data_IF_610262891753
#
_entry.id   IF_610262891753
#
_cell.length_a   1.000
_cell.length_b   1.000
_cell.length_c   1.000
_cell.angle_alpha   90.00
_cell.angle_beta   90.00
_cell.angle_gamma   90.00
#
_symmetry.space_group_name_H-M   'P 1'
#
loop_
_entity.id
_entity.type
_entity.pdbx_description
1 polymer ?
#
# COMPACT_ATOMS: atom_id res chain seq x y z
N UNK A 1 -0.44 22.80 44.46
CA UNK A 1 -1.80 22.76 43.61
C UNK A 1 -1.85 21.37 42.60
N UNK A 2 -2.37 20.27 42.73
CA UNK A 2 -2.51 19.38 42.00
C UNK A 2 -3.02 19.56 40.52
N UNK A 3 -1.95 19.80 39.22
CA UNK A 3 -2.48 19.80 38.15
C UNK A 3 -2.49 18.59 37.57
N UNK A 4 -3.78 18.24 36.51
CA UNK A 4 -3.52 16.95 36.16
C UNK A 4 -3.72 17.57 34.78
N UNK A 5 -3.23 16.76 33.82
CA UNK A 5 -3.68 16.98 32.24
C UNK A 5 -3.48 15.98 31.89
N UNK A 6 -4.64 15.64 30.71
CA UNK A 6 -4.94 13.67 30.07
C UNK A 6 -5.01 14.75 28.93
N UNK A 7 -4.51 13.99 27.79
CA UNK A 7 -4.04 13.50 26.40
C UNK A 7 -4.58 12.77 25.43
N UNK A 8 -5.61 12.95 25.02
CA UNK A 8 -6.14 11.54 23.96
C UNK A 8 -5.96 11.65 22.56
N UNK A 9 -5.40 11.26 21.82
CA UNK A 9 -5.26 11.57 20.17
C UNK A 9 -5.61 9.65 19.60
N UNK A 10 -6.83 10.19 18.50
CA UNK A 10 -7.29 9.78 17.57
C UNK A 10 -6.84 9.91 16.37
N UNK A 11 -6.65 9.09 15.29
CA UNK A 11 -5.89 9.02 14.06
C UNK A 11 -6.25 7.93 13.33
N UNK A 12 -7.03 7.74 11.62
CA UNK A 12 -7.04 6.91 10.99
C UNK A 12 -5.75 7.31 9.51
N UNK A 13 -5.14 6.15 9.62
CA UNK A 13 -4.26 5.89 8.50
C UNK A 13 -4.78 5.07 7.12
N UNK A 14 -5.25 6.07 6.04
CA UNK A 14 -5.45 5.13 4.70
C UNK A 14 -4.20 5.25 3.58
N UNK A 15 -3.87 4.07 3.51
CA UNK A 15 -3.16 4.15 2.33
C UNK A 15 -3.88 3.17 0.84
N UNK A 16 -3.84 3.73 -0.47
CA UNK A 16 -4.41 3.63 -1.66
C UNK A 16 -3.25 3.49 -2.41
N UNK A 17 -3.61 2.45 -3.26
CA UNK A 17 -2.62 1.96 -4.42
C UNK A 17 -3.55 2.15 -5.76
N UNK A 18 -2.78 3.40 -5.95
CA UNK A 18 -4.22 4.56 -7.70
C UNK A 18 -3.38 3.64 -8.30
N UNK A 19 -2.66 3.28 -9.03
CA UNK A 19 -1.84 2.61 -10.28
C UNK A 19 -0.64 1.97 -9.80
N UNK A 20 -0.60 0.55 -10.98
CA UNK A 20 0.47 0.30 -10.74
C UNK A 20 0.74 -0.50 -12.55
N UNK A 21 2.11 -0.12 -13.39
CA UNK A 21 2.35 -0.63 -13.98
C UNK A 21 3.82 -1.63 -14.19
N UNK A 22 3.46 -2.17 -15.02
CA UNK A 22 4.89 -3.43 -15.38
C UNK A 22 4.83 -3.01 -16.51
N UNK A 23 6.76 -3.14 -17.37
CA UNK A 23 7.37 -3.34 -18.33
C UNK A 23 8.28 -4.71 -18.06
N UNK A 24 7.20 -5.72 -18.50
CA UNK A 24 8.27 -7.25 -18.64
C UNK A 24 8.81 -7.57 -20.20
N UNK A 25 10.04 -7.95 -19.95
CA UNK A 25 10.16 -9.44 -20.86
C UNK A 25 9.92 -10.76 -20.39
N UNK A 26 9.31 -11.63 -21.70
CA UNK A 26 9.21 -13.14 -21.25
C UNK A 26 10.10 -13.67 -22.13
N UNK A 27 10.39 -14.84 -21.16
CA UNK A 27 10.87 -16.18 -22.32
C UNK A 27 10.67 -17.09 -21.93
N UNK A 28 10.01 -18.29 -22.73
CA UNK A 28 9.76 -19.58 -22.81
C UNK A 28 10.11 -20.50 -23.43
N UNK A 29 9.47 -21.77 -23.08
CA UNK A 29 9.80 -22.93 -23.43
C UNK A 29 7.91 -23.82 -23.81
N UNK A 30 8.40 -24.05 -25.26
CA UNK A 30 6.80 -24.63 -25.85
C UNK A 30 7.20 -25.54 -25.87
N UNK A 31 6.23 -27.12 -25.16
CA UNK A 31 6.54 -28.42 -25.40
C UNK A 31 4.71 -28.78 -25.83
N UNK A 32 4.87 -29.49 -26.96
CA UNK A 32 3.36 -29.49 -27.79
C UNK A 32 2.25 -28.40 -27.37
N UNK A 33 1.02 -28.76 -26.28
CA UNK A 33 0.36 -27.65 -25.99
C UNK A 33 0.61 -27.48 -24.79
N UNK A 34 1.96 -27.05 -24.29
CA UNK A 34 1.99 -26.73 -23.02
C UNK A 34 3.65 -25.81 -23.60
N UNK A 35 2.89 -24.08 -22.56
CA UNK A 35 3.73 -23.07 -22.61
C UNK A 35 4.61 -22.57 -21.46
N UNK A 36 5.80 -23.33 -20.79
CA UNK A 36 5.85 -23.19 -19.55
C UNK A 36 6.78 -21.67 -19.79
N UNK A 37 7.17 -20.38 -18.90
CA UNK A 37 7.89 -19.23 -19.23
C UNK A 37 8.49 -18.44 -18.07
N UNK A 38 9.28 -17.68 -18.12
CA UNK A 38 9.74 -16.93 -16.87
C UNK A 38 9.32 -15.56 -17.32
N UNK A 39 9.18 -14.56 -16.51
CA UNK A 39 9.25 -12.93 -17.08
C UNK A 39 9.22 -12.26 -16.33
N UNK A 40 10.60 -11.06 -16.17
CA UNK A 40 10.86 -9.90 -15.63
C UNK A 40 11.08 -8.87 -16.24
N UNK A 41 11.11 -7.50 -15.07
CA UNK A 41 11.15 -6.21 -15.86
C UNK A 41 11.36 -5.30 -15.00
N UNK A 42 10.59 -4.22 -15.21
CA UNK A 42 10.48 -3.21 -13.97
C UNK A 42 8.81 -2.58 -13.81
N UNK A 43 8.91 -2.52 -12.71
CA UNK A 43 7.38 -2.31 -12.11
C UNK A 43 7.45 -0.49 -11.27
N UNK A 44 6.34 0.00 -11.68
CA UNK A 44 5.96 1.29 -11.29
C UNK A 44 4.83 1.03 -10.47
N UNK A 45 4.74 1.83 -9.28
CA UNK A 45 3.83 2.09 -8.31
C UNK A 45 3.44 3.56 -8.05
N UNK A 46 2.40 3.95 -7.90
CA UNK A 46 1.32 5.65 -7.33
C UNK A 46 0.87 4.91 -6.13
N UNK A 47 1.25 5.41 -5.12
CA UNK A 47 0.49 5.23 -3.38
C UNK A 47 -0.03 6.74 -3.22
N UNK A 48 -0.91 6.61 -2.73
CA UNK A 48 -1.68 8.01 -1.85
C UNK A 48 -1.35 7.56 -0.35
N UNK A 49 -1.26 8.56 0.37
CA UNK A 49 -1.32 8.05 1.81
C UNK A 49 -2.22 9.36 2.40
N UNK A 50 -2.83 9.19 3.27
CA UNK A 50 -3.53 10.43 4.30
C UNK A 50 -4.07 9.68 5.86
N UNK A 51 -3.53 10.48 6.55
CA UNK A 51 -3.16 10.08 7.78
C UNK A 51 -4.24 11.21 8.68
N UNK A 52 -5.51 11.28 8.72
CA UNK A 52 -6.18 12.23 9.66
C UNK A 52 -6.82 12.06 11.19
N UNK A 53 -6.62 13.26 11.66
CA UNK A 53 -6.73 12.51 13.35
C UNK A 53 -7.28 13.98 14.16
N UNK A 54 -7.79 13.75 15.35
CA UNK A 54 -7.12 15.09 16.17
C UNK A 54 -6.71 14.37 17.92
N UNK A 55 -6.21 15.23 18.16
CA UNK A 55 -6.34 15.41 19.29
C UNK A 55 -6.45 16.48 20.73
N UNK A 56 -7.14 15.69 21.89
CA UNK A 56 -7.46 16.77 22.55
C UNK A 56 -6.45 16.68 23.82
N UNK A 57 -6.84 17.71 24.34
CA UNK A 57 -5.92 18.11 25.29
C UNK A 57 -6.85 18.50 26.22
N UNK A 58 -7.17 18.07 27.46
CA UNK A 58 -7.66 18.58 29.02
C UNK A 58 -6.94 18.98 29.55
N UNK A 59 -6.94 19.77 30.91
CA UNK A 59 -6.56 20.12 31.58
C UNK A 59 -7.34 20.60 33.07
N UNK A 60 -6.98 20.61 34.17
CA UNK A 60 -7.64 20.15 35.04
C UNK A 60 -6.99 20.71 36.42
N UNK A 61 -7.14 22.16 36.85
CA UNK A 61 -6.95 22.83 38.07
C UNK A 61 -7.53 22.18 39.54
N UNK A 62 -7.43 21.45 40.11
CA UNK A 62 -8.41 21.26 41.34
C UNK A 62 -7.78 21.84 42.33
N UNK A 63 -8.56 22.02 42.51
CA UNK A 63 -8.67 23.08 44.16
C UNK A 63 -9.15 22.08 45.36
N UNK A 64 -8.56 21.69 45.79
CA UNK A 64 -8.82 21.25 47.08
C UNK A 64 -9.26 21.80 48.65
N UNK A 65 -10.73 21.62 48.55
CA UNK A 65 -11.35 22.25 49.83
C UNK A 65 -11.54 21.03 50.74
N UNK A 66 -11.11 20.92 51.75
CA UNK A 66 -11.84 19.70 53.20
C UNK A 66 -12.99 20.05 53.35
N UNK A 67 -13.86 18.72 53.16
CA UNK A 67 -13.98 17.78 52.76
C UNK A 67 -14.15 17.22 51.23
N UNK A 68 -14.06 16.23 50.99
CA UNK A 68 -13.43 15.94 49.24
C UNK A 68 -14.95 15.66 48.96
N UNK A 69 -15.65 15.81 47.91
CA UNK A 69 -14.06 15.39 46.41
C UNK A 69 -13.71 16.74 46.13
N UNK A 70 -12.47 16.18 45.46
CA UNK A 70 -11.67 17.41 44.42
C UNK A 70 -12.54 17.86 43.34
N UNK A 71 -13.33 19.15 43.04
CA UNK A 71 -13.58 19.48 42.17
C UNK A 71 -13.18 20.09 41.19
N UNK A 72 -12.54 20.21 39.63
CA UNK A 72 -12.34 20.63 38.56
C UNK A 72 -12.59 22.36 38.99
N UNK A 73 -12.04 23.37 38.74
CA UNK A 73 -12.28 24.68 39.04
C UNK A 73 -11.97 25.67 37.95
N UNK A 74 -11.35 24.99 37.27
CA UNK A 74 -11.41 25.40 35.80
C UNK A 74 -11.15 24.51 34.33
N UNK A 75 -11.95 23.46 34.21
CA UNK A 75 -11.76 22.39 32.90
C UNK A 75 -11.44 23.56 31.61
N UNK A 76 -10.12 23.05 31.32
CA UNK A 76 -10.23 23.63 29.48
C UNK A 76 -9.47 22.51 28.97
N UNK A 77 -10.26 22.48 27.79
CA UNK A 77 -10.03 21.64 26.54
C UNK A 77 -9.82 22.57 25.22
N UNK A 78 -8.53 21.84 24.60
CA UNK A 78 -8.27 22.00 23.46
C UNK A 78 -8.20 21.26 22.34
N UNK A 79 -8.98 21.03 21.54
CA UNK A 79 -9.01 20.25 20.41
C UNK A 79 -8.14 20.56 19.21
N UNK A 80 -7.16 20.28 18.74
CA UNK A 80 -6.50 20.30 17.18
C UNK A 80 -7.23 18.97 16.35
N UNK A 81 -6.97 19.27 14.92
CA UNK A 81 -7.07 18.09 13.90
C UNK A 81 -5.74 18.30 13.35
N UNK A 82 -5.86 17.35 12.87
CA UNK A 82 -4.51 17.23 11.69
C UNK A 82 -5.38 16.55 10.38
N UNK A 83 -4.14 16.77 9.11
CA UNK A 83 -4.55 16.11 8.05
C UNK A 83 -3.42 16.16 7.14
N UNK A 84 -2.68 14.79 6.97
CA UNK A 84 -1.66 14.59 6.54
C UNK A 84 -2.34 13.70 5.11
N UNK A 85 -1.81 14.82 3.62
CA UNK A 85 -1.85 14.21 2.72
C UNK A 85 -0.26 13.69 2.01
N UNK A 86 -0.37 12.79 1.54
CA UNK A 86 1.48 12.17 0.74
C UNK A 86 0.57 11.56 -0.83
N UNK A 87 1.45 11.55 -1.82
CA UNK A 87 1.52 10.85 -2.78
C UNK A 87 2.92 10.53 -2.88
N UNK A 88 3.14 9.32 -3.70
CA UNK A 88 4.76 8.66 -3.87
C UNK A 88 4.62 8.02 -5.14
N UNK A 89 5.77 8.08 -6.13
CA UNK A 89 5.78 6.91 -7.10
C UNK A 89 7.32 6.28 -6.77
N UNK A 90 6.65 5.03 -7.10
CA UNK A 90 8.38 4.57 -6.76
C UNK A 90 8.28 3.40 -7.98
N UNK A 91 9.95 3.16 -8.25
CA UNK A 91 9.77 2.11 -9.13
C UNK A 91 10.60 0.89 -8.36
N UNK A 92 10.07 -0.39 -8.76
CA UNK A 92 10.56 -1.44 -8.80
C UNK A 92 10.94 -2.55 -9.53
N UNK A 93 11.49 -3.68 -9.32
CA UNK A 93 11.75 -4.31 -10.19
C UNK A 93 10.16 -5.78 -9.81
N UNK A 94 9.81 -6.46 -11.05
CA UNK A 94 9.11 -7.50 -11.18
C UNK A 94 9.68 -8.96 -11.73
N UNK A 95 9.53 -10.11 -10.96
CA UNK A 95 9.89 -11.87 -11.71
C UNK A 95 8.41 -12.49 -11.75
N UNK A 96 8.13 -13.23 -12.43
CA UNK A 96 7.18 -14.14 -12.68
C UNK A 96 7.16 -15.62 -13.12
N UNK A 97 6.62 -16.64 -12.75
CA UNK A 97 6.68 -17.55 -13.75
C UNK A 97 5.09 -18.03 -14.28
N UNK A 98 4.94 -18.82 -15.23
CA UNK A 98 4.33 -18.76 -16.14
C UNK A 98 4.08 -19.92 -17.01
N UNK A 99 2.31 -20.92 -16.56
CA UNK A 99 2.32 -22.08 -17.64
C UNK A 99 0.81 -21.76 -18.00
N UNK A 100 1.07 -22.20 -19.42
CA UNK A 100 -0.12 -22.04 -20.37
C UNK A 100 0.14 -23.55 -21.37
N UNK A 101 -1.43 -23.98 -21.07
CA UNK A 101 -1.90 -25.13 -21.35
C UNK A 101 -3.14 -25.31 -22.48
N UNK A 102 -2.86 -25.29 -23.85
CA UNK A 102 -4.00 -25.32 -25.27
C UNK A 102 -4.58 -26.50 -24.81
N UNK A 103 -5.84 -26.54 -24.49
CA UNK A 103 -6.59 -27.92 -24.25
C UNK A 103 -7.46 -27.88 -25.54
N UNK A 104 -7.17 -26.97 -26.70
CA UNK A 104 -7.99 -26.60 -27.40
C UNK A 104 -7.35 -25.78 -28.47
N UNK A 105 -7.45 -26.13 -30.07
CA UNK A 105 -6.47 -25.05 -30.55
C UNK A 105 -6.52 -23.74 -30.85
N UNK A 106 -8.08 -23.31 -30.52
CA UNK A 106 -8.42 -22.46 -30.24
C UNK A 106 -8.12 -21.65 -29.02
N UNK A 107 -8.39 -22.13 -27.74
CA UNK A 107 -8.39 -22.35 -26.18
C UNK A 107 -7.15 -22.69 -25.59
N UNK A 108 -6.81 -21.52 -24.45
CA UNK A 108 -5.81 -21.95 -23.98
C UNK A 108 -6.01 -21.34 -22.17
N UNK A 109 -5.54 -21.92 -20.92
CA UNK A 109 -6.07 -21.66 -20.12
C UNK A 109 -4.53 -21.22 -19.09
N UNK A 110 -4.75 -20.31 -18.84
CA UNK A 110 -2.77 -19.95 -18.44
C UNK A 110 -2.97 -19.85 -16.32
N UNK A 111 -2.28 -19.66 -16.28
CA UNK A 111 -1.48 -19.82 -14.73
C UNK A 111 -0.48 -18.69 -14.90
N UNK A 112 -0.47 -17.84 -13.55
CA UNK A 112 0.97 -17.35 -13.62
C UNK A 112 1.24 -16.66 -11.80
N UNK A 113 2.45 -16.60 -11.49
CA UNK A 113 2.45 -15.75 -10.05
C UNK A 113 3.96 -15.13 -11.01
N UNK A 114 3.59 -13.90 -10.25
CA UNK A 114 4.29 -12.31 -10.18
C UNK A 114 4.79 -12.05 -8.68
N UNK A 115 5.89 -11.65 -8.23
CA UNK A 115 6.64 -11.37 -7.17
C UNK A 115 6.89 -10.01 -7.95
N UNK A 116 6.58 -9.24 -6.64
CA UNK A 116 6.89 -7.58 -7.31
C UNK A 116 7.68 -6.91 -5.78
N UNK A 117 9.16 -6.52 -6.10
CA UNK A 117 9.49 -5.56 -4.64
C UNK A 117 9.82 -3.89 -5.28
N UNK A 118 9.54 -3.09 -4.44
CA UNK A 118 9.38 -1.85 -4.27
C UNK A 118 10.75 -1.58 -3.60
N UNK A 119 10.93 -1.99 -2.87
CA UNK A 119 12.26 -1.86 -2.00
C UNK A 119 11.93 -0.72 -0.34
N UNK A 120 12.60 -0.66 -0.35
CA UNK A 120 12.45 0.24 1.26
C UNK A 120 12.86 1.76 0.67
N UNK A 121 11.68 2.53 0.95
CA UNK A 121 11.49 3.95 1.35
C UNK A 121 11.69 5.11 2.40
N UNK A 122 12.03 5.67 3.19
CA UNK A 122 11.86 6.71 3.76
C UNK A 122 10.95 7.29 3.15
N UNK A 123 9.74 7.84 3.78
CA UNK A 123 8.52 8.38 3.67
C UNK A 123 8.42 10.07 4.75
N UNK A 124 9.16 11.07 4.50
CA UNK A 124 9.02 12.24 5.24
C UNK A 124 7.66 12.60 5.78
N UNK A 125 7.02 12.40 6.37
CA UNK A 125 5.84 13.20 6.94
C UNK A 125 6.01 14.18 7.56
N UNK A 126 5.20 15.58 7.10
CA UNK A 126 5.68 16.76 7.34
C UNK A 126 4.25 17.41 7.92
N UNK A 127 4.68 17.70 9.05
CA UNK A 127 3.65 18.63 10.07
C UNK A 127 3.97 19.79 10.37
N UNK A 128 3.16 20.87 9.86
CA UNK A 128 3.04 22.08 10.39
C UNK A 128 4.05 22.40 12.33
N UNK A 129 3.49 21.91 13.05
CA UNK A 129 3.45 21.85 14.45
C UNK A 129 4.64 20.67 14.86
N UNK A 130 4.54 19.56 14.38
CA UNK A 130 4.87 18.53 14.93
C UNK A 130 6.69 18.20 14.43
N UNK A 131 6.67 18.89 13.36
CA UNK A 131 7.54 18.68 12.25
C UNK A 131 7.83 17.53 11.50
N UNK A 132 8.76 17.19 10.83
CA UNK A 132 9.27 15.92 9.86
C UNK A 132 9.88 14.70 10.52
N UNK A 133 8.19 13.36 10.02
CA UNK A 133 9.13 12.00 10.80
C UNK A 133 9.01 11.55 9.73
N UNK A 134 10.14 10.48 9.96
CA UNK A 134 10.73 10.20 8.88
C UNK A 134 9.75 8.37 9.22
N UNK A 135 8.97 7.84 8.27
CA UNK A 135 8.39 6.34 8.00
C UNK A 135 9.29 5.52 7.19
N UNK A 136 9.44 4.32 7.38
CA UNK A 136 10.51 3.22 6.49
C UNK A 136 9.67 2.44 6.09
N UNK A 137 8.38 1.91 4.69
CA UNK A 137 8.08 1.13 4.84
C UNK A 137 8.94 0.17 3.56
N UNK A 138 8.73 -0.59 3.66
CA UNK A 138 9.01 -1.92 2.20
C UNK A 138 7.57 -2.43 2.38
N UNK A 139 7.67 -2.31 1.13
CA UNK A 139 6.27 -2.71 0.08
C UNK A 139 6.47 -4.21 -1.00
N UNK A 140 5.98 -5.10 -0.78
CA UNK A 140 6.37 -6.44 -1.50
C UNK A 140 4.24 -7.06 -1.75
N UNK A 141 5.33 -7.46 -3.37
CA UNK A 141 3.73 -7.83 -3.18
C UNK A 141 3.49 -9.66 -4.54
N UNK A 142 3.04 -10.43 -4.02
CA UNK A 142 2.76 -11.20 -4.56
C UNK A 142 1.40 -11.30 -5.10
N UNK A 143 1.56 -12.12 -6.75
CA UNK A 143 0.38 -11.81 -7.59
C UNK A 143 0.11 -13.01 -8.10
N UNK A 144 -1.19 -13.34 -8.00
CA UNK A 144 -1.48 -14.66 -8.86
C UNK A 144 -2.92 -14.58 -9.65
N UNK A 145 -2.34 -14.88 -11.17
CA UNK A 145 -3.18 -14.57 -12.36
C UNK A 145 -3.71 -15.79 -12.67
N UNK A 146 -5.18 -15.89 -12.99
CA UNK A 146 -5.59 -17.05 -13.80
C UNK A 146 -6.79 -16.87 -14.71
N UNK A 147 -6.24 -17.54 -15.99
CA UNK A 147 -6.89 -16.63 -17.06
C UNK A 147 -6.88 -18.04 -18.14
N UNK A 148 -8.16 -17.12 -18.95
CA UNK A 148 -8.70 -18.16 -20.45
C UNK A 148 -8.16 -17.59 -21.44
N UNK A 149 -7.64 -17.70 -22.49
CA UNK A 149 -7.24 -16.96 -23.39
C UNK A 149 -7.85 -17.69 -24.81
N UNK A 150 -8.48 -17.01 -25.98
CA UNK A 150 -8.74 -17.33 -26.89
C UNK A 150 -8.14 -17.11 -28.30
N UNK A 151 -7.80 -18.11 -28.81
CA UNK A 151 -6.91 -17.34 -30.45
C UNK A 151 -8.13 -17.06 -31.41
N UNK A 152 -7.98 -15.86 -32.03
CA UNK A 152 -8.92 -15.49 -33.26
C UNK A 152 -8.00 -16.15 -34.62
N UNK A 153 -8.55 -16.84 -35.74
CA UNK A 153 -7.32 -17.68 -36.65
C UNK A 153 -7.15 -18.52 -36.55
N UNK A 154 -7.13 -19.41 -37.98
CA UNK A 154 -6.03 -20.49 -37.83
C UNK A 154 -4.43 -20.37 -37.44
N UNK A 155 -3.79 -21.56 -37.52
CA UNK A 155 -2.16 -21.65 -37.49
C UNK A 155 -1.73 -21.10 -38.20
N UNK A 156 -1.19 -20.10 -37.83
CA UNK A 156 -0.14 -19.45 -38.63
C UNK A 156 1.08 -20.57 -39.34
N UNK A 157 0.85 -20.82 -40.50
CA UNK A 157 1.73 -21.50 -41.22
C UNK A 157 2.73 -20.27 -41.98
N UNK A 158 3.93 -20.27 -41.03
CA UNK A 158 4.98 -19.64 -41.82
C UNK A 158 5.69 -20.37 -42.97
N UNK A 159 5.22 -19.77 -44.01
CA UNK A 159 5.74 -20.29 -45.33
C UNK A 159 6.98 -19.71 -45.03
N UNK A 160 7.66 -20.71 -45.47
CA UNK A 160 9.67 -20.40 -46.09
C UNK A 160 9.84 -20.45 -47.25
#
# INVERSE_FOLDING_TARGET
MPFSATASSTGTFSATTDVTATLTGRLGYAWDRLLLYGKGGGAWIRDSYSFAGSSTLSSCTSVQFVPPPPFCSNPGSTSSAFDFVGSDTRFGWTVGIGVEWAFTDQWSLMGEYDFLDFGRHAQALSDPILGSQFLSVRQQIDEVKLGVNYRWGGPFVASY
#
